data_IF_916872205002
#
_entry.id   IF_916872205002
#
_cell.length_a   1.000
_cell.length_b   1.000
_cell.length_c   1.000
_cell.angle_alpha   90.00
_cell.angle_beta   90.00
_cell.angle_gamma   90.00
#
_symmetry.space_group_name_H-M   'P 1'
#
loop_
_entity.id
_entity.type
_entity.pdbx_description
1 polymer ?
#
# COMPACT_ATOMS: atom_id res chain seq x y z
N UNK A 1 10.56 -9.67 21.00
CA UNK A 1 11.50 -10.65 20.12
C UNK A 1 12.93 -10.04 19.97
N UNK A 2 13.25 -11.61 20.72
CA UNK A 2 14.74 -11.46 21.38
C UNK A 2 15.66 -11.21 20.03
N UNK A 3 16.58 -10.36 19.31
CA UNK A 3 17.53 -10.60 18.14
C UNK A 3 18.49 -10.86 19.03
N UNK A 4 18.85 -12.57 18.41
CA UNK A 4 20.30 -13.23 18.76
C UNK A 4 21.01 -12.44 17.21
N UNK A 5 22.04 -12.02 17.93
CA UNK A 5 23.56 -12.16 16.97
C UNK A 5 24.47 -13.25 16.75
N UNK A 6 24.56 -13.84 15.62
CA UNK A 6 24.94 -15.08 15.10
C UNK A 6 26.70 -14.93 14.73
N UNK A 7 27.23 -15.29 15.37
CA UNK A 7 28.80 -15.43 14.66
C UNK A 7 28.81 -16.13 13.22
N UNK A 8 29.90 -15.19 12.12
CA UNK A 8 29.81 -16.10 11.11
C UNK A 8 30.92 -16.66 11.23
N UNK A 9 30.86 -18.12 11.17
CA UNK A 9 32.03 -18.99 11.23
C UNK A 9 32.69 -19.00 10.09
N UNK A 10 32.22 -18.78 8.53
CA UNK A 10 33.33 -18.88 7.52
C UNK A 10 32.54 -18.71 6.56
N UNK A 11 32.82 -18.19 5.65
CA UNK A 11 32.29 -17.51 3.79
C UNK A 11 32.88 -18.30 2.79
N UNK A 12 32.52 -19.04 2.14
CA UNK A 12 32.80 -19.88 1.04
C UNK A 12 32.21 -19.31 -0.10
N UNK A 13 32.97 -19.86 -1.53
CA UNK A 13 32.57 -19.44 -2.66
C UNK A 13 31.79 -20.93 -2.84
N UNK A 14 30.84 -21.67 -3.46
CA UNK A 14 30.40 -22.50 -4.08
C UNK A 14 29.92 -22.21 -5.19
N UNK A 15 29.62 -23.38 -5.95
CA UNK A 15 29.46 -23.63 -7.72
C UNK A 15 27.58 -24.07 -7.28
N UNK A 16 26.97 -22.77 -7.79
CA UNK A 16 25.58 -23.24 -7.52
C UNK A 16 24.91 -23.02 -9.35
N UNK A 17 24.11 -24.06 -9.49
CA UNK A 17 23.56 -24.14 -10.65
C UNK A 17 21.98 -23.68 -10.42
N UNK A 18 21.64 -22.20 -10.46
CA UNK A 18 20.68 -21.96 -10.03
C UNK A 18 20.52 -20.75 -10.01
N UNK A 19 19.13 -19.62 -9.77
CA UNK A 19 19.06 -18.61 -9.61
C UNK A 19 18.79 -17.84 -8.72
N UNK A 20 20.11 -17.13 -8.09
CA UNK A 20 19.87 -16.04 -6.92
C UNK A 20 19.58 -14.71 -7.27
N UNK A 21 18.33 -14.89 -6.84
CA UNK A 21 17.65 -12.93 -6.72
C UNK A 21 17.76 -12.61 -5.83
N UNK A 22 17.96 -13.02 -4.52
CA UNK A 22 18.17 -12.55 -3.05
C UNK A 22 19.03 -13.11 -2.15
N UNK A 23 19.57 -13.17 -1.00
CA UNK A 23 20.31 -14.14 0.22
C UNK A 23 18.68 -15.03 0.68
N UNK A 24 18.63 -16.44 0.26
CA UNK A 24 17.65 -17.12 0.78
C UNK A 24 18.01 -17.64 2.16
N UNK A 25 17.55 -17.78 3.04
CA UNK A 25 18.05 -18.79 4.11
C UNK A 25 17.23 -20.51 3.68
N UNK A 26 18.16 -21.47 3.22
CA UNK A 26 17.18 -22.79 3.73
C UNK A 26 16.42 -23.01 4.28
N UNK A 27 15.17 -23.60 4.27
CA UNK A 27 14.46 -23.97 5.46
C UNK A 27 13.40 -22.75 5.89
N UNK A 28 13.78 -21.20 6.10
CA UNK A 28 13.17 -20.90 6.50
C UNK A 28 12.28 -19.21 5.48
N UNK A 29 12.88 -19.38 3.80
CA UNK A 29 12.51 -19.04 2.34
C UNK A 29 12.09 -17.39 3.02
N UNK A 30 13.36 -16.99 4.11
CA UNK A 30 13.30 -15.61 4.44
C UNK A 30 14.27 -15.12 3.31
N UNK A 31 13.54 -13.73 2.93
CA UNK A 31 14.33 -12.83 1.86
C UNK A 31 14.74 -11.52 2.77
N UNK A 32 16.13 -11.66 2.74
CA UNK A 32 17.11 -10.60 3.38
C UNK A 32 17.77 -9.66 2.46
N UNK A 33 17.15 -7.88 2.52
CA UNK A 33 17.86 -7.05 1.75
C UNK A 33 18.17 -5.60 2.35
N UNK A 34 18.46 -4.76 1.59
CA UNK A 34 18.63 -3.31 1.87
C UNK A 34 20.77 -3.55 2.49
N UNK A 35 20.79 -2.17 2.55
CA UNK A 35 22.34 -1.78 2.73
C UNK A 35 23.01 -2.24 4.33
N UNK A 36 21.71 -2.44 4.51
CA UNK A 36 22.29 -3.66 5.80
C UNK A 36 20.77 -4.30 5.81
N UNK A 37 21.55 -5.54 5.90
CA UNK A 37 20.86 -6.74 5.72
C UNK A 37 19.59 -6.65 6.68
N UNK A 38 18.53 -7.14 6.35
CA UNK A 38 17.20 -7.34 7.00
C UNK A 38 16.42 -7.95 6.47
N UNK A 39 15.43 -9.11 7.36
CA UNK A 39 14.19 -9.57 7.34
C UNK A 39 13.07 -8.99 6.33
N UNK A 40 13.04 -9.29 5.31
CA UNK A 40 11.81 -8.34 4.45
C UNK A 40 10.24 -8.77 4.59
N UNK A 41 10.02 -9.78 4.80
CA UNK A 41 8.83 -10.76 4.57
C UNK A 41 8.94 -11.26 6.15
N UNK A 42 7.47 -11.42 6.50
CA UNK A 42 7.17 -12.37 7.86
C UNK A 42 7.88 -11.71 9.25
N UNK A 43 8.09 -10.35 9.34
CA UNK A 43 9.07 -9.84 10.33
C UNK A 43 8.07 -8.19 10.96
N UNK A 44 7.30 -8.48 10.55
CA UNK A 44 6.17 -7.45 10.30
C UNK A 44 6.74 -5.37 9.87
N UNK A 45 7.68 -5.98 8.88
CA UNK A 45 8.47 -4.75 8.12
C UNK A 45 7.06 -4.67 6.90
N UNK A 46 6.70 -3.24 6.48
CA UNK A 46 6.07 -2.79 5.57
C UNK A 46 7.14 -3.29 3.95
N UNK A 47 6.54 -3.72 3.30
CA UNK A 47 7.22 -4.43 1.71
C UNK A 47 6.40 -3.12 0.44
N UNK A 48 6.91 -2.79 -0.17
CA UNK A 48 6.83 -2.32 -1.64
C UNK A 48 7.86 -2.88 -2.57
N UNK A 49 7.31 -3.48 -3.83
CA UNK A 49 7.98 -3.72 -4.76
C UNK A 49 7.23 -3.94 -6.22
N UNK A 50 8.02 -3.77 -7.26
CA UNK A 50 7.18 -4.45 -8.47
C UNK A 50 7.53 -4.87 -9.03
N UNK A 51 6.41 -6.09 -10.19
CA UNK A 51 6.45 -7.48 -10.01
C UNK A 51 5.93 -7.49 -12.00
N UNK A 52 6.18 -8.04 -12.44
CA UNK A 52 5.83 -8.14 -14.12
C UNK A 52 4.49 -9.37 -14.21
N UNK A 53 3.94 -8.75 -13.48
CA UNK A 53 2.55 -9.72 -13.45
C UNK A 53 1.13 -8.79 -14.58
N UNK A 54 0.39 -9.51 -15.45
CA UNK A 54 -0.83 -8.90 -16.18
C UNK A 54 -2.11 -8.96 -15.38
N UNK A 55 -1.92 -9.61 -14.41
CA UNK A 55 -3.10 -9.56 -13.38
C UNK A 55 -2.96 -10.19 -11.73
N UNK A 56 -4.04 -10.31 -11.01
CA UNK A 56 -3.64 -10.56 -9.55
C UNK A 56 -3.38 -12.18 -9.94
N UNK A 57 -3.60 -13.24 -10.79
CA UNK A 57 -3.67 -14.82 -10.50
C UNK A 57 -2.70 -14.85 -11.01
N UNK A 58 -1.85 -13.96 -12.12
CA UNK A 58 -0.42 -14.35 -12.88
C UNK A 58 0.62 -13.96 -11.91
N UNK A 59 -0.08 -13.00 -11.01
CA UNK A 59 1.29 -12.90 -9.92
C UNK A 59 1.41 -14.33 -9.04
N UNK A 60 0.20 -14.34 -8.40
CA UNK A 60 0.20 -15.19 -7.77
C UNK A 60 0.75 -16.72 -8.02
N UNK A 61 0.52 -16.73 -9.15
CA UNK A 61 1.12 -17.68 -10.24
C UNK A 61 2.58 -17.65 -10.10
N UNK A 62 3.26 -16.70 -10.28
CA UNK A 62 4.46 -16.51 -10.59
C UNK A 62 5.09 -16.49 -9.21
N UNK A 63 4.60 -15.88 -7.82
CA UNK A 63 5.35 -15.61 -6.85
C UNK A 63 4.93 -17.23 -6.01
N UNK A 64 4.47 -18.11 -6.33
CA UNK A 64 4.10 -19.45 -5.99
C UNK A 64 4.60 -20.61 -6.37
N UNK A 65 5.67 -20.22 -7.62
CA UNK A 65 6.18 -21.47 -8.42
C UNK A 65 7.71 -20.77 -8.61
N UNK A 66 8.30 -21.70 -8.92
CA UNK A 66 9.69 -21.45 -9.17
C UNK A 66 9.95 -20.63 -10.18
N UNK A 67 11.24 -19.75 -9.61
CA UNK A 67 12.06 -19.54 -8.74
C UNK A 67 11.78 -18.88 -7.65
N UNK A 68 10.54 -18.51 -7.24
CA UNK A 68 10.04 -17.78 -6.56
C UNK A 68 9.60 -18.85 -5.35
N UNK A 69 8.66 -19.67 -5.25
CA UNK A 69 8.82 -20.51 -4.70
C UNK A 69 7.72 -20.31 -3.28
N UNK A 70 7.00 -19.07 -2.94
CA UNK A 70 6.62 -18.63 -1.84
C UNK A 70 5.36 -19.67 -1.74
N UNK A 71 5.01 -20.15 -0.61
CA UNK A 71 3.88 -20.89 -0.08
C UNK A 71 2.98 -19.78 -0.15
N UNK A 72 1.88 -20.80 -0.71
CA UNK A 72 0.20 -19.83 -0.64
C UNK A 72 -0.36 -19.52 0.49
N UNK A 73 0.08 -20.26 1.43
CA UNK A 73 -0.54 -20.05 2.82
C UNK A 73 0.03 -18.65 3.68
N UNK A 74 1.02 -18.10 2.66
CA UNK A 74 1.99 -16.86 3.33
C UNK A 74 1.25 -15.89 2.84
N UNK A 75 1.09 -15.80 1.64
CA UNK A 75 0.16 -14.54 0.65
C UNK A 75 -1.03 -13.92 1.34
N UNK A 76 -1.55 -14.17 2.20
CA UNK A 76 -2.18 -13.49 3.55
C UNK A 76 -1.42 -11.95 3.84
N UNK A 77 -0.05 -12.39 3.25
CA UNK A 77 0.90 -10.84 4.46
C UNK A 77 1.15 -10.09 3.01
N UNK A 78 0.60 -10.21 1.80
CA UNK A 78 0.65 -9.44 0.77
C UNK A 78 -0.96 -8.14 0.65
N UNK A 79 -0.62 -7.44 0.93
CA UNK A 79 -2.52 -6.43 1.46
C UNK A 79 -2.95 -6.31 0.15
N UNK A 80 -2.14 -5.72 -0.88
CA UNK A 80 -3.04 -5.58 -1.68
C UNK A 80 -2.23 -5.30 -3.41
N UNK A 81 -2.52 -5.64 -4.39
CA UNK A 81 -1.80 -5.76 -5.59
C UNK A 81 -2.42 -4.23 -6.28
N UNK A 82 -1.41 -3.54 -7.11
CA UNK A 82 -2.18 -2.59 -7.98
C UNK A 82 -1.61 -3.03 -9.56
N UNK A 83 -2.61 -3.41 -9.96
CA UNK A 83 -2.29 -3.86 -12.03
C UNK A 83 -2.53 -2.49 -12.62
N UNK A 84 -1.28 -2.44 -13.19
CA UNK A 84 -0.74 -1.18 -14.18
C UNK A 84 -0.67 -1.58 -15.40
N UNK A 85 -1.40 -1.29 -16.62
CA UNK A 85 -0.72 -1.36 -18.25
C UNK A 85 -0.88 -0.04 -19.04
N UNK A 86 0.05 -0.21 -20.14
CA UNK A 86 -0.06 0.84 -21.07
C UNK A 86 -1.46 -0.08 -22.15
N UNK A 87 -2.07 1.16 -22.35
CA UNK A 87 -2.82 1.43 -23.01
C UNK A 87 -3.29 1.81 -24.02
N UNK A 88 -4.01 1.33 -25.55
CA UNK A 88 -4.06 2.84 -26.71
C UNK A 88 -5.32 2.68 -26.64
N UNK A 89 -5.13 4.47 -26.93
CA UNK A 89 -6.84 5.11 -26.98
C UNK A 89 -6.63 5.80 -28.04
N UNK A 90 -7.28 6.22 -28.88
CA UNK A 90 -7.23 7.35 -30.02
C UNK A 90 -5.94 7.60 -30.09
N UNK A 91 -5.19 6.37 -30.54
CA UNK A 91 -4.54 6.14 -31.67
C UNK A 91 -2.78 6.61 -30.19
N UNK A 92 -2.97 6.97 -29.16
CA UNK A 92 -2.10 7.16 -28.07
C UNK A 92 -2.19 6.20 -27.11
N UNK A 93 -0.91 6.42 -26.84
CA UNK A 93 -0.49 5.42 -25.70
C UNK A 93 -0.87 5.89 -24.29
N UNK A 94 -1.36 5.61 -23.53
CA UNK A 94 -1.65 6.02 -22.12
C UNK A 94 -1.12 4.85 -21.03
N UNK A 95 -0.66 5.71 -20.15
CA UNK A 95 -0.48 4.67 -18.78
C UNK A 95 -1.80 4.85 -17.97
N UNK A 96 -2.41 3.68 -17.60
CA UNK A 96 -3.58 3.25 -16.61
C UNK A 96 -3.50 2.37 -15.26
N UNK A 97 -3.77 2.37 -14.28
CA UNK A 97 -3.92 2.05 -13.66
C UNK A 97 -5.40 0.70 -14.15
N UNK A 98 -5.13 -0.31 -13.96
CA UNK A 98 -6.37 -1.18 -14.59
C UNK A 98 -7.19 -1.21 -13.04
N UNK A 99 -6.24 -1.96 -11.98
CA UNK A 99 -7.22 -2.39 -10.80
C UNK A 99 -6.35 -2.06 -9.64
N UNK A 100 -6.83 -1.98 -8.35
CA UNK A 100 -6.72 -2.04 -7.43
C UNK A 100 -7.36 -2.88 -6.53
N UNK A 101 -6.63 -3.73 -5.89
CA UNK A 101 -6.98 -5.28 -5.77
C UNK A 101 -6.68 -5.67 -3.85
N UNK A 102 -7.06 -5.92 -3.41
CA UNK A 102 -7.13 -6.43 -2.25
C UNK A 102 -7.12 -7.90 -1.63
N UNK A 103 -5.88 -8.39 -0.83
CA UNK A 103 -6.05 -9.69 -0.77
C UNK A 103 -6.64 -9.81 0.33
N UNK A 104 -7.37 -11.11 0.60
CA UNK A 104 -8.42 -11.43 1.87
C UNK A 104 -7.45 -12.42 2.56
N UNK A 105 -6.54 -13.55 1.81
CA UNK A 105 -6.37 -14.67 2.02
C UNK A 105 -6.84 -15.67 1.25
N UNK A 106 -6.24 -16.63 1.75
CA UNK A 106 -6.11 -18.15 0.89
C UNK A 106 -6.80 -19.17 1.33
N UNK A 107 -7.89 -19.71 0.40
CA UNK A 107 -8.86 -21.03 0.55
C UNK A 107 -8.32 -21.89 0.34
N UNK A 108 -8.21 -23.06 1.01
CA UNK A 108 -7.44 -24.29 1.41
C UNK A 108 -8.55 -25.36 0.55
N UNK A 109 -9.64 -25.16 0.34
CA UNK A 109 -11.12 -25.78 -0.23
C UNK A 109 -10.82 -26.07 -1.67
N UNK A 110 -10.26 -24.47 -2.16
CA UNK A 110 -10.33 -24.54 -3.55
C UNK A 110 -8.98 -23.89 -4.55
N UNK A 111 -8.03 -24.43 -3.44
CA UNK A 111 -6.54 -23.89 -3.61
C UNK A 111 -5.99 -22.57 -4.50
N UNK A 112 -6.89 -21.77 -3.82
CA UNK A 112 -7.21 -20.45 -4.25
C UNK A 112 -6.93 -19.16 -3.98
N UNK A 113 -6.17 -17.45 -4.02
CA UNK A 113 -6.38 -16.85 -3.17
C UNK A 113 -7.32 -16.01 -3.80
N UNK A 114 -8.01 -15.67 -2.16
CA UNK A 114 -9.06 -14.81 -2.26
C UNK A 114 -8.68 -13.37 -2.49
N UNK A 115 -9.55 -12.01 -3.22
CA UNK A 115 -9.48 -11.07 -3.23
C UNK A 115 -10.02 -10.29 -3.94
N UNK A 116 -10.46 -8.94 -3.51
CA UNK A 116 -11.58 -7.89 -4.40
C UNK A 116 -10.84 -6.51 -4.86
N UNK A 117 -11.73 -6.31 -5.74
CA UNK A 117 -10.70 -5.30 -6.68
C UNK A 117 -11.73 -3.93 -6.02
N UNK A 118 -11.00 -3.50 -5.13
CA UNK A 118 -11.70 -1.59 -4.85
C UNK A 118 -11.49 -0.49 -6.01
N UNK A 119 -10.02 -0.78 -7.09
CA UNK A 119 -10.61 0.40 -7.74
C UNK A 119 -10.51 -0.54 -9.14
N UNK A 120 -11.12 0.14 -9.92
CA UNK A 120 -11.56 -0.75 -11.09
C UNK A 120 -11.34 0.75 -12.58
N UNK A 121 -10.64 0.75 -13.97
CA UNK A 121 -10.59 1.22 -14.48
C UNK A 121 -11.56 0.64 -16.03
N UNK A 122 -12.32 2.07 -16.16
CA UNK A 122 -13.53 1.73 -17.44
C UNK A 122 -12.63 2.43 -18.73
N UNK A 123 -12.23 1.03 -19.61
CA UNK A 123 -12.14 1.92 -20.90
C UNK A 123 -12.36 2.54 -21.40
N UNK A 124 -14.37 2.69 -21.52
CA UNK A 124 -14.89 3.09 -22.82
C UNK A 124 -14.69 4.38 -22.43
N UNK A 125 -14.70 5.15 -21.07
CA UNK A 125 -15.15 6.69 -20.84
C UNK A 125 -13.56 6.86 -19.89
N UNK A 126 -12.73 6.61 -20.06
CA UNK A 126 -11.68 6.65 -19.15
C UNK A 126 -11.77 7.21 -17.66
N UNK A 127 -12.40 6.95 -17.08
CA UNK A 127 -12.53 6.88 -15.75
C UNK A 127 -13.09 5.47 -14.79
N UNK A 128 -11.96 6.04 -13.40
CA UNK A 128 -11.81 5.06 -12.02
C UNK A 128 -12.93 5.25 -11.25
N UNK A 129 -13.41 3.61 -10.99
CA UNK A 129 -14.65 3.05 -10.37
C UNK A 129 -14.11 2.84 -8.90
N UNK A 130 -14.41 3.39 -7.88
CA UNK A 130 -14.45 3.15 -6.56
C UNK A 130 -15.01 2.28 -6.07
N UNK A 131 -15.13 0.76 -6.40
CA UNK A 131 -15.97 0.06 -6.04
C UNK A 131 -15.73 -0.76 -4.35
N UNK A 132 -15.01 -0.22 -3.80
CA UNK A 132 -14.50 -0.60 -2.35
C UNK A 132 -15.28 0.52 -1.55
N UNK A 133 -16.00 1.27 -1.86
CA UNK A 133 -16.69 2.43 -0.78
C UNK A 133 -17.67 1.20 -0.23
N UNK A 134 -17.67 0.90 1.38
CA UNK A 134 -18.05 0.45 2.01
C UNK A 134 -17.97 -1.15 1.70
N UNK A 135 -16.96 -1.55 1.44
CA UNK A 135 -16.36 -3.21 0.76
C UNK A 135 -15.05 -3.32 0.90
N UNK A 136 -13.95 -1.94 1.26
CA UNK A 136 -12.68 -2.66 1.73
C UNK A 136 -12.75 -2.78 2.59
N UNK A 137 -12.10 -4.00 2.77
CA UNK A 137 -11.61 -5.09 3.89
C UNK A 137 -10.13 -4.51 3.85
N UNK A 138 -9.74 -4.00 3.81
CA UNK A 138 -8.17 -3.24 4.76
C UNK A 138 -9.11 -2.21 5.37
N UNK A 139 -9.14 -1.37 4.31
CA UNK A 139 -10.27 -0.02 5.65
C UNK A 139 -10.99 0.06 6.60
N UNK A 140 -11.40 -0.99 6.51
CA UNK A 140 -12.71 -1.64 7.54
C UNK A 140 -12.49 -2.29 8.23
N UNK A 141 -11.49 -3.78 8.53
CA UNK A 141 -11.45 -4.85 9.35
C UNK A 141 -10.16 -4.45 10.16
N UNK A 142 -9.13 -3.91 8.55
CA UNK A 142 -7.67 -3.50 9.31
C UNK A 142 -7.75 -1.75 9.85
N UNK A 143 -7.68 -1.29 9.57
CA UNK A 143 -7.57 0.10 9.44
C UNK A 143 -7.78 0.36 10.67
N UNK A 144 -9.44 0.50 10.56
CA UNK A 144 -10.33 1.23 11.34
C UNK A 144 -10.47 0.39 12.61
N UNK A 145 -10.02 -1.13 12.94
CA UNK A 145 -9.86 -1.82 13.77
C UNK A 145 -8.61 -1.42 14.84
N UNK A 146 -7.86 -1.36 13.89
CA UNK A 146 -6.30 -0.67 14.57
C UNK A 146 -6.79 0.72 15.38
N UNK A 147 -7.71 1.61 14.59
CA UNK A 147 -7.99 2.72 14.79
C UNK A 147 -9.02 2.83 16.30
N UNK A 148 -9.85 1.35 16.92
CA UNK A 148 -10.78 1.73 17.70
C UNK A 148 -11.78 2.50 17.03
N UNK A 149 -12.26 2.40 15.75
CA UNK A 149 -13.01 2.95 15.38
C UNK A 149 -14.61 1.73 15.33
N UNK A 150 -15.54 2.08 15.57
CA UNK A 150 -16.75 1.09 16.02
C UNK A 150 -17.33 0.81 14.55
N UNK A 151 -17.44 -0.30 14.48
CA UNK A 151 -18.16 -0.28 13.02
C UNK A 151 -19.34 0.69 12.80
N UNK A 152 -20.25 1.63 14.03
CA UNK A 152 -21.16 2.29 13.79
C UNK A 152 -20.70 3.63 12.76
N UNK A 153 -19.44 4.00 12.82
CA UNK A 153 -18.96 5.07 12.89
C UNK A 153 -17.36 4.83 11.54
N UNK A 154 -18.06 3.66 11.36
CA UNK A 154 -16.67 3.16 9.79
C UNK A 154 -16.94 4.48 8.67
N UNK A 155 -17.69 5.13 8.37
CA UNK A 155 -18.03 6.10 7.44
C UNK A 155 -16.94 7.23 7.56
N UNK A 156 -16.48 7.07 8.98
CA UNK A 156 -14.98 8.56 8.98
C UNK A 156 -13.64 7.85 8.26
N UNK A 157 -14.01 6.79 8.34
CA UNK A 157 -12.30 6.29 7.58
C UNK A 157 -12.79 6.77 6.04
N UNK A 158 -13.86 6.43 5.37
CA UNK A 158 -14.18 6.74 4.25
C UNK A 158 -13.82 8.74 3.74
N UNK A 159 -14.94 9.48 5.02
CA UNK A 159 -14.32 11.01 5.03
C UNK A 159 -12.85 10.93 4.66
N UNK A 160 -12.11 10.56 5.65
CA UNK A 160 -10.55 11.18 5.78
C UNK A 160 -9.96 10.65 4.50
N UNK A 161 -10.25 9.36 3.85
CA UNK A 161 -10.27 9.30 2.34
C UNK A 161 -10.17 10.35 1.22
N UNK A 162 -11.58 10.58 1.17
CA UNK A 162 -11.96 11.79 1.02
C UNK A 162 -11.54 13.10 0.29
N UNK A 163 -11.17 13.50 2.05
CA UNK A 163 -10.49 14.61 2.27
C UNK A 163 -9.24 14.77 1.38
N UNK A 164 -8.86 13.06 1.98
CA UNK A 164 -6.95 13.06 1.38
C UNK A 164 -7.02 13.11 0.21
N UNK A 165 -7.86 12.81 -0.82
CA UNK A 165 -7.98 13.15 -2.16
C UNK A 165 -8.42 14.65 -2.36
N UNK A 166 -9.08 15.34 -1.98
CA UNK A 166 -9.25 16.14 -1.74
C UNK A 166 -8.28 17.35 -1.80
N UNK A 167 -7.21 17.09 -0.99
CA UNK A 167 -6.06 17.91 -0.74
C UNK A 167 -4.79 17.80 -2.15
N UNK A 168 -5.07 16.27 -2.61
CA UNK A 168 -4.22 16.35 -3.69
C UNK A 168 -5.12 16.66 -5.39
N UNK A 169 -6.39 16.93 -4.87
CA UNK A 169 -6.67 17.36 -6.16
C UNK A 169 -6.45 18.96 -6.15
N UNK A 170 -6.62 19.38 -4.91
CA UNK A 170 -5.89 20.98 -4.71
C UNK A 170 -4.51 21.09 -5.34
N UNK A 171 -3.66 20.59 -4.96
CA UNK A 171 -2.36 20.46 -5.46
C UNK A 171 -2.09 20.29 -6.99
N UNK A 172 -3.19 19.32 -7.61
CA UNK A 172 -3.34 19.66 -9.04
C UNK A 172 -3.89 20.81 -9.75
N UNK A 173 -4.87 21.16 -9.00
CA UNK A 173 -5.12 22.64 -8.95
C UNK A 173 -4.35 24.11 -9.39
N UNK A 174 -3.69 23.80 -8.19
CA UNK A 174 -2.74 24.79 -8.37
C UNK A 174 -1.32 24.35 -9.17
N UNK A 175 -0.98 23.53 -9.60
CA UNK A 175 0.04 22.90 -11.01
C UNK A 175 1.23 22.49 -10.01
N UNK A 176 0.88 21.94 -8.91
CA UNK A 176 2.37 21.44 -8.33
C UNK A 176 2.40 20.09 -8.72
N UNK A 177 3.23 20.07 -9.34
CA UNK A 177 3.74 18.82 -9.45
C UNK A 177 4.95 17.99 -9.26
N UNK A 178 5.98 19.31 -8.91
CA UNK A 178 7.44 18.78 -8.35
C UNK A 178 7.44 17.66 -7.23
N UNK A 179 8.27 16.73 -7.18
CA UNK A 179 8.11 15.69 -6.32
C UNK A 179 8.77 16.78 -5.23
N UNK A 180 9.71 17.14 -4.69
CA UNK A 180 9.81 17.57 -3.94
C UNK A 180 8.63 18.88 -2.86
N UNK A 181 8.32 19.49 -3.67
CA UNK A 181 7.00 20.22 -2.89
C UNK A 181 6.00 19.46 -2.33
N UNK A 182 5.74 17.89 -3.32
CA UNK A 182 4.94 17.51 -2.95
C UNK A 182 4.98 16.72 -1.57
N UNK A 183 6.07 16.42 -1.59
CA UNK A 183 6.72 15.42 -0.62
C UNK A 183 6.44 16.34 0.98
N UNK A 184 7.42 17.55 0.81
CA UNK A 184 7.45 18.24 1.67
C UNK A 184 5.57 19.24 2.08
N UNK A 185 5.18 19.28 1.10
CA UNK A 185 3.55 19.19 1.65
C UNK A 185 2.84 18.04 2.59
N UNK A 186 2.68 17.22 2.08
CA UNK A 186 2.81 16.29 2.74
C UNK A 186 3.66 16.06 4.35
N UNK A 187 4.58 15.96 4.07
CA UNK A 187 5.63 16.10 5.40
C UNK A 187 4.95 16.88 6.79
N UNK A 188 4.53 18.62 6.14
CA UNK A 188 4.53 19.09 6.68
C UNK A 188 2.51 19.05 7.55
N UNK A 189 1.56 18.36 6.76
CA UNK A 189 0.09 17.82 6.75
C UNK A 189 0.68 16.87 8.09
N UNK A 190 1.31 15.79 7.80
CA UNK A 190 1.45 14.99 9.18
C UNK A 190 2.17 15.78 9.96
N UNK A 191 2.89 16.67 10.28
CA UNK A 191 3.54 17.28 11.08
C UNK A 191 2.47 17.86 12.01
N UNK A 192 1.46 18.36 11.26
CA UNK A 192 0.32 19.49 11.94
C UNK A 192 -0.59 18.35 12.71
N UNK A 193 -0.80 17.52 11.98
CA UNK A 193 -1.72 16.29 12.88
C UNK A 193 -1.31 15.58 13.10
N UNK A 194 0.28 15.27 13.77
CA UNK A 194 0.90 14.84 14.92
C UNK A 194 0.85 15.65 15.79
N UNK A 195 0.68 17.00 16.17
CA UNK A 195 0.85 17.65 16.69
C UNK A 195 -0.66 17.92 17.24
N UNK A 196 -1.53 17.73 16.45
CA UNK A 196 -3.14 17.91 17.17
C UNK A 196 -3.46 16.87 17.82
N UNK A 197 -2.58 15.59 17.32
CA UNK A 197 -3.08 13.93 18.18
C UNK A 197 -2.51 14.10 19.53
N UNK A 198 -1.58 14.93 19.68
CA UNK A 198 -0.72 14.98 21.35
C UNK A 198 -1.82 14.99 21.94
N UNK A 199 -1.73 13.87 23.23
CA UNK A 199 -2.44 13.84 24.41
C UNK A 199 -4.28 13.65 24.09
N UNK A 200 -4.45 13.50 22.94
CA UNK A 200 -5.60 12.40 22.71
C UNK A 200 -6.17 11.32 22.66
N UNK A 201 -7.45 11.07 23.08
CA UNK A 201 -7.58 9.58 23.78
C UNK A 201 -7.85 9.07 21.29
N UNK A 202 -8.12 7.49 21.84
CA UNK A 202 -8.58 6.61 20.72
C UNK A 202 -9.64 6.98 20.32
N UNK A 203 -10.56 7.48 20.37
CA UNK A 203 -11.77 7.94 20.29
C UNK A 203 -11.42 9.24 19.73
N UNK A 204 -10.97 9.85 20.29
CA UNK A 204 -10.73 10.94 19.69
C UNK A 204 -10.24 11.63 18.45
N UNK A 205 -9.33 10.74 18.34
CA UNK A 205 -7.91 10.69 17.15
C UNK A 205 -8.87 10.55 15.63
N UNK A 206 -9.61 9.93 15.67
CA UNK A 206 -10.39 9.66 13.82
C UNK A 206 -11.15 11.43 13.60
N UNK A 207 -11.84 12.28 15.00
CA UNK A 207 -12.14 13.42 14.86
C UNK A 207 -11.34 14.32 14.44
N UNK A 208 -10.50 14.36 15.28
CA UNK A 208 -9.16 15.04 15.07
C UNK A 208 -8.54 15.40 14.02
N UNK A 209 -8.44 13.80 13.37
CA UNK A 209 -7.71 14.02 11.76
C UNK A 209 -8.47 14.56 10.80
N UNK A 210 -10.06 14.47 10.85
CA UNK A 210 -10.73 14.95 9.97
C UNK A 210 -10.75 16.26 10.15
N UNK A 211 -11.19 16.99 11.50
CA UNK A 211 -10.84 18.45 11.54
C UNK A 211 -9.47 18.91 11.06
N UNK A 212 -8.49 18.04 10.96
CA UNK A 212 -7.45 18.44 10.89
C UNK A 212 -6.79 18.86 9.47
N UNK A 213 -7.22 17.57 9.10
CA UNK A 213 -7.58 18.06 7.13
C UNK A 213 -8.68 18.35 6.95
N UNK A 214 -9.40 19.25 7.37
CA UNK A 214 -10.76 20.52 6.56
C UNK A 214 -9.80 21.44 6.80
N UNK A 215 -9.19 21.43 7.94
CA UNK A 215 -8.66 23.34 7.93
C UNK A 215 -7.61 23.18 7.19
N UNK A 216 -6.28 22.49 7.00
CA UNK A 216 -5.26 22.20 6.09
C UNK A 216 -6.36 22.86 4.74
N UNK A 217 -7.19 21.50 4.20
CA UNK A 217 -7.97 22.30 2.69
C UNK A 217 -8.02 23.20 2.55
N UNK A 218 -9.50 23.97 3.62
CA UNK A 218 -9.85 25.25 3.82
C UNK A 218 -8.36 26.35 3.62
N UNK A 219 -7.29 26.35 4.47
CA UNK A 219 -6.12 26.85 4.02
C UNK A 219 -5.53 26.87 2.64
N UNK A 220 -5.44 26.00 1.99
CA UNK A 220 -4.82 25.48 0.89
C UNK A 220 -5.86 26.14 -0.12
N UNK A 221 -6.83 26.24 -0.07
CA UNK A 221 -7.66 27.24 -0.97
C UNK A 221 -8.13 28.07 -0.78
N UNK A 222 -8.04 29.05 0.31
CA UNK A 222 -7.60 30.10 0.72
C UNK A 222 -5.94 31.00 0.17
N UNK A 223 -5.10 30.22 0.09
CA UNK A 223 -3.62 30.21 -0.36
C UNK A 223 -2.88 30.27 0.37
N UNK A 224 -3.27 30.16 2.15
CA UNK A 224 -2.90 30.63 3.55
C UNK A 224 -1.83 29.52 3.57
N UNK A 225 -2.28 28.15 2.74
CA UNK A 225 -1.10 27.45 3.22
C UNK A 225 -0.30 26.88 2.19
N UNK A 226 0.95 27.51 2.59
CA UNK A 226 2.22 27.91 1.85
C UNK A 226 2.73 25.56 1.39
N UNK A 227 2.74 26.07 0.15
CA UNK A 227 3.39 24.78 -0.76
C UNK A 227 4.79 25.22 -0.91
N UNK A 228 6.10 25.08 -0.45
CA UNK A 228 7.15 25.48 -0.47
C UNK A 228 7.94 24.19 -1.24
#
# INVERSE_FOLDING_TARGET
SDVAFLEVLNVRKTSYEGYVYDISVPETELFIGGDVPIALHNTGHPVLSTFHAGSVIRLIQRITSPPINVPKTQLDNLNFVIIQSAVYREGVMLRRMLSVNEILGYDAATDSVIYIPVFTWNPSNDTFMFRGRGASYLLEEKIATMRGIPRRDIRLIYDELELRAQILRELVNQNVTDYFKVFKTFAKIYMILDEMLKGRSKEETQYVILEGLEKILKSMRRKEFKVD
#
